data_IF_906418048606
#
_entry.id   IF_906418048606
#
_cell.length_a   1.000
_cell.length_b   1.000
_cell.length_c   1.000
_cell.angle_alpha   90.00
_cell.angle_beta   90.00
_cell.angle_gamma   90.00
#
_symmetry.space_group_name_H-M   'P 1'
#
loop_
_entity.id
_entity.type
_entity.pdbx_description
1 polymer ?
#
# COMPACT_ATOMS: atom_id res chain seq x y z
N UNK A 1 -17.39 -17.30 -1.99
CA UNK A 1 -17.73 -16.95 -0.76
C UNK A 1 -16.52 -17.32 -0.33
N UNK A 2 -16.34 -16.62 0.96
CA UNK A 2 -15.20 -16.91 2.29
C UNK A 2 -16.51 -17.77 3.19
N UNK A 3 -15.29 -18.56 3.69
CA UNK A 3 -16.10 -19.43 4.70
C UNK A 3 -14.61 -19.19 6.06
N UNK A 4 -15.90 -18.97 7.64
CA UNK A 4 -14.52 -19.11 8.26
C UNK A 4 -14.23 -17.75 8.45
N UNK A 5 -13.73 -17.08 9.60
CA UNK A 5 -12.55 -15.83 10.18
C UNK A 5 -11.93 -15.86 9.14
N UNK A 6 -11.46 -14.23 8.73
CA UNK A 6 -10.69 -13.54 7.67
C UNK A 6 -9.49 -12.64 8.89
N UNK A 7 -8.36 -13.21 8.93
CA UNK A 7 -7.78 -11.52 9.09
C UNK A 7 -6.94 -10.63 7.86
N UNK A 8 -7.08 -9.86 8.01
CA UNK A 8 -6.28 -8.68 7.28
C UNK A 8 -5.12 -7.99 7.93
N UNK A 9 -3.76 -7.93 7.67
CA UNK A 9 -2.81 -7.17 7.60
C UNK A 9 -2.42 -6.53 6.56
N UNK A 10 -2.21 -5.21 7.39
CA UNK A 10 -1.83 -3.97 7.00
C UNK A 10 -2.54 -2.87 7.38
N UNK A 11 -2.57 -1.17 7.51
CA UNK A 11 -2.54 0.13 7.96
C UNK A 11 -3.09 0.82 7.60
N UNK A 12 -2.91 0.85 5.50
CA UNK A 12 -3.55 1.65 5.05
C UNK A 12 -4.48 1.87 4.29
N UNK A 13 -5.32 2.51 3.39
CA UNK A 13 -6.89 2.73 3.20
C UNK A 13 -7.04 0.93 2.32
N UNK A 14 -5.55 0.54 1.71
CA UNK A 14 -6.24 -0.74 0.82
C UNK A 14 -6.97 -2.31 2.22
N UNK A 15 -6.19 -2.03 3.17
CA UNK A 15 -6.44 -2.77 4.63
C UNK A 15 -7.81 -2.89 5.19
N UNK A 16 -7.77 -1.29 4.78
CA UNK A 16 -9.85 -1.27 5.29
C UNK A 16 -10.86 -1.37 3.90
N UNK A 17 -10.51 -1.08 2.76
CA UNK A 17 -11.01 -1.63 2.12
C UNK A 17 -11.40 -3.29 1.89
N UNK A 18 -10.45 -3.75 2.30
CA UNK A 18 -10.20 -5.27 2.18
C UNK A 18 -10.57 -5.95 3.02
N UNK A 19 -10.93 -5.38 4.26
CA UNK A 19 -11.47 -5.60 5.93
C UNK A 19 -13.26 -5.39 5.39
N UNK A 20 -13.44 -4.11 5.30
CA UNK A 20 -14.97 -3.85 5.03
C UNK A 20 -15.58 -4.67 3.87
N UNK A 21 -14.69 -4.51 2.93
CA UNK A 21 -15.76 -5.77 1.72
C UNK A 21 -15.68 -7.28 2.37
N UNK A 22 -14.32 -7.66 2.89
CA UNK A 22 -14.95 -9.10 3.54
C UNK A 22 -15.77 -8.83 4.60
N UNK A 23 -16.03 -7.82 5.66
CA UNK A 23 -17.45 -7.97 6.44
C UNK A 23 -18.56 -7.54 5.45
N UNK A 24 -18.70 -7.24 3.92
CA UNK A 24 -20.27 -7.03 3.49
C UNK A 24 -20.42 -8.42 2.86
N UNK A 25 -19.52 -9.47 2.60
CA UNK A 25 -19.58 -10.58 1.72
C UNK A 25 -20.20 -11.49 2.27
N UNK A 26 -20.05 -11.84 3.77
CA UNK A 26 -20.10 -12.68 4.59
C UNK A 26 -20.75 -12.74 6.42
N UNK A 27 -20.98 -13.88 6.95
CA UNK A 27 -21.35 -13.47 8.73
C UNK A 27 -20.58 -14.53 9.04
N UNK A 28 -19.07 -13.38 8.96
CA UNK A 28 -18.00 -13.56 9.71
C UNK A 28 -17.20 -12.58 10.64
N UNK A 29 -16.25 -12.94 11.38
CA UNK A 29 -15.78 -12.34 12.57
C UNK A 29 -14.33 -11.41 11.49
N UNK A 30 -14.25 -10.46 10.97
CA UNK A 30 -13.00 -9.63 10.56
C UNK A 30 -12.22 -9.18 11.60
N UNK A 31 -10.73 -9.27 11.59
CA UNK A 31 -10.14 -8.94 12.53
C UNK A 31 -8.47 -8.64 11.62
N UNK A 32 -8.62 -7.13 11.96
CA UNK A 32 -7.71 -6.09 10.74
C UNK A 32 -6.17 -6.50 12.03
N UNK A 33 -4.94 -6.16 11.66
CA UNK A 33 -4.03 -6.09 12.31
C UNK A 33 -2.75 -5.27 11.53
N UNK A 34 -2.41 -4.11 12.41
CA UNK A 34 -1.17 -3.18 11.65
C UNK A 34 0.00 -3.31 12.28
N UNK A 35 1.11 -2.78 11.74
CA UNK A 35 2.70 -2.74 12.71
C UNK A 35 2.00 -1.05 13.37
N UNK A 36 1.74 -0.06 13.03
CA UNK A 36 1.44 1.48 13.45
C UNK A 36 0.92 1.36 14.78
N UNK A 37 0.82 2.07 15.92
CA UNK A 37 -0.38 2.29 16.58
C UNK A 37 -1.45 3.28 16.09
N UNK A 38 -2.48 2.88 16.74
CA UNK A 38 -3.79 3.62 16.67
C UNK A 38 -3.80 4.76 15.92
N UNK A 39 -3.17 5.82 16.05
CA UNK A 39 -2.58 7.30 16.13
C UNK A 39 -1.78 7.92 14.86
N UNK A 40 -1.22 6.50 14.36
CA UNK A 40 0.10 6.43 13.24
C UNK A 40 0.05 5.40 12.44
N UNK A 41 -1.64 4.88 11.97
CA UNK A 41 -1.97 4.33 10.79
C UNK A 41 -2.00 4.92 9.44
N UNK A 42 -1.76 4.25 8.65
CA UNK A 42 -1.38 5.05 7.36
C UNK A 42 -3.14 5.29 6.70
N UNK A 43 -4.01 4.73 7.00
CA UNK A 43 -4.91 5.13 6.47
C UNK A 43 -5.75 6.25 7.30
N UNK A 44 -6.61 6.90 6.50
CA UNK A 44 -7.52 8.14 7.16
C UNK A 44 -8.43 8.05 8.15
N UNK A 45 -8.60 8.83 8.94
CA UNK A 45 -9.59 8.38 10.31
C UNK A 45 -10.52 8.51 9.85
N UNK A 46 -11.42 8.82 9.11
CA UNK A 46 -12.86 9.02 8.14
C UNK A 46 -12.84 6.92 8.09
N UNK A 47 -11.93 6.49 7.11
CA UNK A 47 -12.01 5.47 6.56
C UNK A 47 -11.85 4.31 8.03
N UNK A 48 -10.82 4.43 9.00
CA UNK A 48 -10.61 3.67 9.90
C UNK A 48 -11.49 3.75 10.87
N UNK A 49 -12.50 4.66 11.20
CA UNK A 49 -13.91 4.92 11.95
C UNK A 49 -14.85 4.03 11.51
N UNK A 50 -15.50 4.21 10.43
CA UNK A 50 -16.24 3.43 9.47
C UNK A 50 -16.03 1.61 9.36
N UNK A 51 -14.57 0.94 9.00
CA UNK A 51 -14.56 -0.12 9.38
C UNK A 51 -14.59 -0.15 10.49
N UNK A 52 -14.16 0.03 11.88
CA UNK A 52 -14.73 -0.36 12.83
C UNK A 52 -16.17 0.06 13.25
N UNK A 53 -16.84 1.08 12.70
CA UNK A 53 -18.71 0.82 12.64
C UNK A 53 -19.18 -0.41 11.82
N UNK A 54 -18.84 -0.35 10.54
CA UNK A 54 -19.16 -2.06 10.20
C UNK A 54 -18.85 -3.23 10.81
N UNK A 55 -17.72 -2.81 12.00
CA UNK A 55 -17.92 -4.34 13.15
C UNK A 55 -15.98 -5.10 12.79
N UNK A 56 -15.63 -4.22 12.26
CA UNK A 56 -14.01 -4.38 11.98
C UNK A 56 -13.38 -4.28 12.83
N UNK A 57 -12.76 -5.80 13.83
CA UNK A 57 -11.95 -5.59 14.66
C UNK A 57 -10.44 -5.22 14.50
N UNK A 58 -10.39 -3.93 15.05
CA UNK A 58 -8.64 -3.17 14.60
C UNK A 58 -8.02 -3.55 15.83
N UNK A 59 -6.49 -4.45 15.71
CA UNK A 59 -5.62 -4.27 16.63
C UNK A 59 -4.22 -3.62 16.11
N UNK A 60 -3.60 -2.61 16.84
CA UNK A 60 -2.64 -2.40 16.80
C UNK A 60 -1.74 -2.77 16.87
N UNK A 61 -0.07 -2.27 16.62
CA UNK A 61 1.39 -2.94 16.96
C UNK A 61 1.37 -4.30 16.88
N UNK A 62 0.93 -5.17 15.83
CA UNK A 62 1.04 -6.14 15.52
C UNK A 62 1.69 -6.55 14.23
N UNK A 63 2.48 -7.63 13.31
CA UNK A 63 3.16 -7.99 13.01
C UNK A 63 3.26 -9.62 12.29
N UNK A 64 3.16 -9.72 11.10
CA UNK A 64 2.53 -11.08 11.04
C UNK A 64 4.27 -12.22 11.30
N UNK A 65 4.00 -13.32 12.04
CA UNK A 65 5.67 -14.02 12.12
C UNK A 65 5.08 -15.27 11.31
N UNK A 66 3.89 -16.21 11.43
CA UNK A 66 3.39 -16.92 10.89
C UNK A 66 2.17 -17.60 10.19
N UNK A 67 1.84 -18.07 9.22
CA UNK A 67 0.56 -18.18 8.62
C UNK A 67 0.23 -19.94 9.13
N UNK A 68 -0.63 -20.46 9.68
CA UNK A 68 -0.39 -21.26 10.08
C UNK A 68 -1.55 -22.45 9.15
N UNK A 69 -0.99 -23.87 8.86
CA UNK A 69 -1.88 -24.26 7.85
C UNK A 69 -2.05 -25.65 8.08
N UNK A 70 -3.11 -26.37 7.89
CA UNK A 70 -3.39 -28.16 8.03
C UNK A 70 -3.82 -28.02 6.74
N UNK A 71 -3.44 -29.72 6.05
CA UNK A 71 -4.17 -30.06 4.85
C UNK A 71 -4.40 -29.35 3.80
N UNK A 72 -3.26 -27.93 4.13
CA UNK A 72 -3.40 -27.18 2.89
C UNK A 72 -4.21 -25.86 3.06
N UNK A 73 -4.87 -25.97 4.00
CA UNK A 73 -5.55 -24.78 4.49
C UNK A 73 -5.09 -23.85 5.62
N UNK A 74 -5.71 -23.22 5.37
CA UNK A 74 -4.98 -21.77 6.74
C UNK A 74 -5.79 -22.10 7.79
N UNK A 75 -5.83 -22.36 9.04
CA UNK A 75 -6.47 -22.10 9.93
C UNK A 75 -5.49 -21.43 11.21
N UNK A 76 -5.09 -20.89 10.97
CA UNK A 76 -4.62 -19.46 11.91
C UNK A 76 -3.74 -18.44 11.25
N UNK A 77 -3.07 -17.71 11.89
CA UNK A 77 -1.77 -16.53 12.01
C UNK A 77 -1.41 -16.59 13.52
N UNK A 78 -0.10 -16.69 13.15
CA UNK A 78 0.62 -16.12 14.58
C UNK A 78 1.37 -14.36 14.07
N UNK A 79 1.15 -13.86 15.40
CA UNK A 79 1.27 -12.39 15.09
C UNK A 79 2.64 -12.40 16.21
N UNK A 80 3.37 -11.12 15.94
CA UNK A 80 4.64 -10.73 17.03
C UNK A 80 4.57 -9.18 17.47
N UNK A 81 4.44 -8.71 18.47
CA UNK A 81 4.32 -6.82 18.86
C UNK A 81 5.75 -6.68 18.39
N UNK A 82 5.16 -5.53 17.23
CA UNK A 82 5.67 -4.62 17.23
C UNK A 82 6.13 -3.48 17.62
N UNK A 83 7.22 -3.32 17.94
CA UNK A 83 7.89 -2.11 19.12
C UNK A 83 8.33 -0.86 18.63
N UNK A 84 8.29 -0.97 17.57
CA UNK A 84 8.65 0.12 16.59
C UNK A 84 8.51 0.05 15.14
N UNK A 85 7.89 0.83 14.53
CA UNK A 85 7.85 1.04 12.49
C UNK A 85 9.01 1.51 12.61
N UNK A 86 9.43 2.39 12.98
CA UNK A 86 10.23 3.16 12.31
C UNK A 86 11.92 3.39 12.83
N UNK A 87 13.01 3.65 12.15
CA UNK A 87 14.25 3.60 13.13
C UNK A 87 14.53 5.10 13.53
N UNK A 88 15.43 5.40 14.42
CA UNK A 88 16.17 6.56 14.56
C UNK A 88 16.56 7.35 13.36
N UNK A 89 16.24 7.51 11.90
CA UNK A 89 16.66 7.98 10.72
C UNK A 89 15.05 8.47 10.34
N UNK A 90 13.69 8.00 11.54
CA UNK A 90 12.41 8.04 10.70
C UNK A 90 12.54 6.75 9.13
N UNK A 91 13.15 6.12 9.07
CA UNK A 91 12.72 5.39 7.89
C UNK A 91 12.34 3.68 8.69
N UNK A 92 11.42 3.43 7.49
CA UNK A 92 10.82 2.53 7.89
C UNK A 92 11.76 1.04 7.95
N UNK A 93 11.93 0.59 9.64
CA UNK A 93 12.69 -0.54 9.78
C UNK A 93 11.81 -1.28 11.32
N UNK A 94 10.80 -1.71 10.73
CA UNK A 94 9.96 -2.61 12.11
C UNK A 94 10.53 -3.03 12.70
N UNK A 95 11.03 -3.09 14.34
CA UNK A 95 11.20 -3.67 15.24
C UNK A 95 10.25 -4.61 16.01
N UNK A 96 10.46 -6.00 16.47
CA UNK A 96 9.51 -6.95 17.21
C UNK A 96 10.25 -7.14 18.64
N UNK A 97 9.53 -7.75 19.21
CA UNK A 97 9.39 -8.64 20.52
C UNK A 97 9.34 -10.17 19.97
N UNK A 98 10.22 -10.62 19.64
CA UNK A 98 9.88 -12.30 19.19
C UNK A 98 9.16 -13.06 20.52
N UNK A 99 8.91 -12.59 21.49
CA UNK A 99 8.74 -13.34 22.67
C UNK A 99 7.06 -13.04 23.52
N UNK A 100 6.61 -12.00 22.86
CA UNK A 100 5.52 -11.19 22.85
C UNK A 100 4.60 -12.05 21.65
N UNK A 101 3.93 -12.84 21.75
CA UNK A 101 3.05 -13.15 20.30
C UNK A 101 1.47 -13.75 20.55
N UNK A 102 0.64 -13.65 19.68
CA UNK A 102 -0.71 -13.60 19.70
C UNK A 102 -1.13 -14.77 18.42
N UNK A 103 -1.39 -15.85 18.76
CA UNK A 103 -2.32 -16.72 17.60
C UNK A 103 -3.88 -16.24 17.51
N UNK A 104 -4.03 -16.59 16.22
CA UNK A 104 -5.13 -15.70 16.28
C UNK A 104 -5.78 -17.05 14.75
N UNK A 105 -7.22 -17.85 15.07
CA UNK A 105 -7.57 -18.69 14.64
C UNK A 105 -8.37 -17.82 13.21
N UNK A 106 -8.24 -18.50 11.93
CA UNK A 106 -8.96 -17.51 10.98
C UNK A 106 -8.68 -18.98 10.07
N UNK A 107 -9.59 -18.69 9.04
CA UNK A 107 -9.45 -19.39 7.15
C UNK A 107 -8.86 -18.78 6.62
N UNK A 108 -8.78 -17.35 6.48
CA UNK A 108 -8.35 -16.90 5.66
C UNK A 108 -8.02 -15.33 6.46
N UNK A 109 -6.37 -15.46 5.56
CA UNK A 109 -5.32 -14.19 5.58
C UNK A 109 -5.15 -13.34 4.51
N UNK A 110 -5.50 -12.09 5.03
CA UNK A 110 -5.06 -11.14 3.23
C UNK A 110 -4.06 -10.16 3.88
N UNK A 111 -2.94 -10.27 2.85
CA UNK A 111 -2.26 -9.12 2.85
C UNK A 111 -2.23 -7.97 2.33
N UNK A 112 -2.29 -6.41 2.99
CA UNK A 112 -2.67 -5.79 2.47
C UNK A 112 -1.26 -4.45 2.88
N UNK A 113 -0.23 -4.95 2.76
CA UNK A 113 1.37 -4.54 3.48
C UNK A 113 2.08 -3.23 2.16
N UNK A 114 1.55 -2.97 1.27
CA UNK A 114 1.65 -2.40 -0.03
C UNK A 114 2.29 -3.04 -0.98
N UNK A 115 2.33 -2.02 -1.81
CA UNK A 115 2.98 -2.84 -3.45
C UNK A 115 3.83 -1.76 -3.54
N UNK A 116 4.78 -2.31 -4.62
CA UNK A 116 5.95 -1.71 -5.15
C UNK A 116 6.31 -1.78 -6.89
N UNK A 117 6.79 -0.35 -7.34
CA UNK A 117 6.98 -1.23 -8.75
C UNK A 117 7.80 -2.04 -9.25
N UNK A 118 7.75 -2.79 -10.17
CA UNK A 118 8.72 -3.73 -10.70
C UNK A 118 8.35 -3.58 -12.18
N UNK A 119 9.59 -3.07 -12.55
CA UNK A 119 10.02 -2.57 -14.01
C UNK A 119 10.18 -3.67 -14.75
N UNK A 120 10.51 -4.67 -14.39
CA UNK A 120 11.42 -5.70 -15.40
C UNK A 120 12.16 -5.38 -16.70
N UNK A 121 11.78 -5.77 -17.59
CA UNK A 121 12.38 -4.91 -19.17
C UNK A 121 12.03 -3.72 -19.17
N UNK A 122 10.70 -2.92 -19.35
CA UNK A 122 10.35 -1.94 -19.60
C UNK A 122 11.18 -0.79 -19.82
N UNK A 123 11.70 -0.19 -19.16
CA UNK A 123 12.86 0.94 -18.97
C UNK A 123 13.92 0.34 -19.86
N UNK A 124 14.60 -1.01 -20.50
CA UNK A 124 15.39 -1.71 -21.13
C UNK A 124 16.03 -0.93 -22.39
N UNK A 125 17.24 -0.39 -22.08
CA UNK A 125 17.56 0.13 -23.69
C UNK A 125 17.16 1.50 -23.63
N UNK A 126 16.08 2.34 -22.63
CA UNK A 126 15.66 3.62 -22.53
C UNK A 126 17.44 4.58 -22.30
N UNK A 127 17.02 5.71 -21.69
CA UNK A 127 17.98 6.55 -20.93
C UNK A 127 17.78 6.92 -19.97
N UNK A 128 16.32 6.64 -19.01
CA UNK A 128 15.58 6.56 -18.01
C UNK A 128 16.38 6.20 -16.63
N UNK A 129 16.83 7.11 -15.72
CA UNK A 129 17.31 6.80 -14.51
C UNK A 129 15.83 6.52 -13.57
N UNK A 130 16.33 5.48 -12.97
CA UNK A 130 15.95 5.13 -11.55
C UNK A 130 16.86 5.19 -10.24
N UNK A 131 16.42 5.53 -9.33
CA UNK A 131 16.89 5.83 -7.82
C UNK A 131 15.51 4.93 -7.23
N UNK A 132 16.39 4.10 -6.35
CA UNK A 132 15.60 2.37 -5.99
C UNK A 132 14.33 2.24 -6.85
N UNK A 133 13.14 1.91 -6.74
CA UNK A 133 12.01 1.77 -7.32
C UNK A 133 11.45 2.76 -8.51
N UNK A 134 11.80 4.16 -7.77
CA UNK A 134 11.53 5.33 -8.50
C UNK A 134 12.20 5.72 -9.93
N UNK A 135 11.22 6.36 -11.03
CA UNK A 135 11.89 6.74 -11.90
C UNK A 135 12.43 8.28 -11.16
N UNK A 136 13.81 8.82 -11.74
CA UNK A 136 14.22 10.72 -11.93
C UNK A 136 13.04 11.35 -12.79
N UNK A 137 12.31 12.27 -12.72
CA UNK A 137 11.72 13.14 -13.63
C UNK A 137 11.79 14.54 -12.72
N UNK A 138 11.47 15.74 -13.48
CA UNK A 138 11.84 16.64 -13.08
C UNK A 138 9.95 16.84 -12.74
N UNK A 139 9.78 17.91 -11.59
CA UNK A 139 8.39 17.87 -10.45
C UNK A 139 8.05 18.63 -10.98
N UNK A 140 7.88 19.66 -11.96
CA UNK A 140 6.85 20.36 -12.74
C UNK A 140 6.24 20.01 -14.33
N UNK A 141 7.81 19.07 -15.06
CA UNK A 141 7.18 18.56 -16.72
C UNK A 141 6.96 17.36 -16.43
N UNK A 142 7.48 16.85 -15.69
CA UNK A 142 7.01 15.23 -15.41
C UNK A 142 8.22 14.44 -16.86
N UNK A 143 8.78 14.79 -17.25
CA UNK A 143 9.93 14.59 -17.98
C UNK A 143 10.91 13.96 -16.94
N UNK A 144 11.50 12.44 -17.64
CA UNK A 144 12.17 11.63 -17.20
C UNK A 144 13.81 12.11 -17.69
N UNK A 145 14.80 11.31 -17.31
CA UNK A 145 16.28 11.91 -18.23
C UNK A 145 16.40 11.64 -19.20
N UNK A 146 15.27 10.26 -20.31
CA UNK A 146 15.28 10.11 -21.67
C UNK A 146 14.40 11.06 -22.08
N UNK A 147 14.64 12.34 -23.02
CA UNK A 147 13.98 13.32 -23.09
C UNK A 147 12.39 13.22 -23.68
N UNK A 148 12.24 12.11 -24.38
CA UNK A 148 11.19 11.67 -25.06
C UNK A 148 9.94 10.74 -24.49
N UNK A 149 10.99 10.11 -23.06
CA UNK A 149 9.87 10.04 -21.76
C UNK A 149 9.33 10.71 -20.44
N UNK A 150 7.81 10.63 -20.24
CA UNK A 150 7.21 11.61 -19.50
C UNK A 150 6.64 10.36 -18.61
N UNK A 151 6.52 10.54 -16.75
CA UNK A 151 6.05 9.78 -16.05
C UNK A 151 5.03 10.61 -15.50
N UNK A 152 4.20 9.76 -14.82
CA UNK A 152 3.08 10.52 -13.45
C UNK A 152 2.48 9.18 -12.80
N UNK A 153 2.01 9.89 -11.65
CA UNK A 153 1.02 8.97 -10.97
C UNK A 153 1.74 8.03 -10.39
N UNK A 154 1.06 6.90 -9.78
CA UNK A 154 1.92 6.12 -8.88
C UNK A 154 3.41 5.61 -8.95
N UNK A 155 3.42 5.24 -10.10
CA UNK A 155 5.38 4.96 -10.55
C UNK A 155 6.11 5.82 -10.18
N UNK A 156 5.60 7.41 -10.31
CA UNK A 156 6.65 8.19 -10.05
C UNK A 156 6.22 8.89 -8.29
N UNK A 157 5.44 9.30 -7.97
CA UNK A 157 5.09 9.56 -6.69
C UNK A 157 4.98 8.53 -5.43
N UNK A 158 4.68 7.21 -5.76
CA UNK A 158 4.70 6.11 -5.01
C UNK A 158 2.86 5.89 -5.05
N UNK A 159 2.34 5.15 -4.57
CA UNK A 159 0.85 4.89 -4.30
C UNK A 159 0.34 6.18 -3.38
N UNK A 160 -0.69 6.63 -4.11
CA UNK A 160 -1.38 7.58 -3.87
C UNK A 160 -3.07 7.70 -4.57
N UNK A 161 -4.08 8.15 -3.81
CA UNK A 161 -5.54 8.13 -4.40
C UNK A 161 -5.07 8.69 -6.15
N UNK A 162 -6.39 8.35 -6.63
CA UNK A 162 -6.60 8.34 -7.88
C UNK A 162 -6.84 9.50 -9.03
N UNK A 163 -7.60 10.40 -7.94
CA UNK A 163 -7.49 11.53 -8.26
C UNK A 163 -5.70 12.50 -8.37
N UNK A 164 -4.92 12.32 -7.58
CA UNK A 164 -3.55 12.61 -7.44
C UNK A 164 -2.99 12.24 -9.24
N UNK A 165 -3.27 11.00 -9.50
CA UNK A 165 -2.88 10.03 -10.74
C UNK A 165 -3.36 10.66 -12.58
N UNK A 166 -4.79 11.40 -11.66
CA UNK A 166 -5.15 11.90 -13.11
C UNK A 166 -4.56 13.53 -13.20
N UNK A 167 -4.16 14.02 -11.82
CA UNK A 167 -3.91 15.76 -12.04
C UNK A 167 -2.26 15.34 -12.49
N UNK A 168 -1.78 14.37 -12.27
CA UNK A 168 -0.06 13.82 -12.90
C UNK A 168 -0.25 13.94 -14.00
N UNK A 169 -0.94 12.92 -14.53
CA UNK A 169 -1.67 12.57 -16.27
C UNK A 169 -1.90 13.82 -16.76
N UNK A 170 -2.57 14.64 -16.30
CA UNK A 170 -3.01 16.21 -17.61
C UNK A 170 -1.48 16.70 -17.30
N UNK A 171 -1.05 17.51 -16.42
CA UNK A 171 0.49 18.09 -16.49
C UNK A 171 1.00 17.22 -16.86
N UNK A 172 1.45 16.11 -17.37
CA UNK A 172 2.33 15.36 -17.83
C UNK A 172 2.12 15.29 -19.42
N UNK A 173 0.81 15.50 -19.61
CA UNK A 173 0.34 15.77 -21.03
C UNK A 173 0.22 16.86 -21.70
N UNK A 174 0.29 18.07 -20.46
CA UNK A 174 0.43 19.84 -21.20
C UNK A 174 2.00 19.65 -21.38
N UNK A 175 2.82 19.01 -20.79
CA UNK A 175 4.46 18.63 -21.23
C UNK A 175 4.90 18.11 -22.07
N UNK A 176 4.56 17.38 -22.35
CA UNK A 176 4.20 16.23 -23.53
C UNK A 176 4.25 17.04 -25.21
N UNK A 177 2.91 17.96 -24.81
CA UNK A 177 1.98 18.51 -25.85
C UNK A 177 3.13 20.12 -26.16
N UNK A 178 4.12 20.69 -25.08
CA UNK A 178 5.27 21.59 -25.04
C UNK A 178 6.47 21.15 -25.76
N UNK A 179 6.63 19.95 -25.35
CA UNK A 179 8.01 19.24 -26.01
C UNK A 179 7.60 18.69 -27.47
N UNK A 180 6.32 18.18 -28.05
CA UNK A 180 6.19 17.60 -29.55
C UNK A 180 5.95 19.93 -30.03
N UNK A 181 5.23 20.42 -29.86
CA UNK A 181 4.98 21.78 -30.12
C UNK A 181 5.47 22.91 -29.43
N UNK A 182 6.35 23.37 -29.26
CA UNK A 182 6.98 23.90 -28.57
C UNK A 182 6.75 25.73 -28.78
N UNK A 183 5.74 26.27 -30.09
CA UNK A 183 6.16 27.48 -30.53
C UNK A 183 3.91 27.25 -30.08
N UNK A 184 3.44 26.25 -29.53
CA UNK A 184 1.80 25.95 -29.57
C UNK A 184 1.64 26.50 -28.15
N UNK A 185 0.56 27.97 -28.15
CA UNK A 185 -0.15 28.01 -27.01
C UNK A 185 -1.07 26.97 -27.01
N UNK A 186 -1.09 26.49 -25.31
CA UNK A 186 -2.25 26.11 -24.72
C UNK A 186 -3.52 27.34 -24.37
N UNK A 187 -4.24 27.27 -25.16
CA UNK A 187 -5.67 27.82 -24.48
C UNK A 187 -6.52 27.19 -23.02
#
# INVERSE_FOLDING_TARGET
PLEGDVVVIGGGNVAIDVARTSTRVGDYNVSMFCLEDRANMPASEEEIEEAVEEGVKLDCGWGPKEILTENGKVTGIVLKRCTSVKDADGRFNPQYDENDTKTVKCSHVFLSIGQTTIWGDLLKGTKVEIDGVRVKADKLTYQTTDPDVFIGGDVYTGPRFAIDAIAAGKEAAISIHRYVQPHSSLT
#
